data_IF_747399396970
#
_entry.id   IF_747399396970
#
_cell.length_a   1.000
_cell.length_b   1.000
_cell.length_c   1.000
_cell.angle_alpha   90.00
_cell.angle_beta   90.00
_cell.angle_gamma   90.00
#
_symmetry.space_group_name_H-M   'P 1'
#
loop_
_entity.id
_entity.type
_entity.pdbx_description
1 polymer ?
#
# COMPACT_ATOMS: atom_id res chain seq x y z
N UNK A 1 16.78 3.74 16.62
CA UNK A 1 16.71 4.12 15.08
C UNK A 1 14.70 4.21 14.83
N UNK A 2 14.13 5.15 15.16
CA UNK A 2 12.96 5.37 15.29
C UNK A 2 12.53 5.10 13.91
N UNK A 3 11.62 4.10 13.56
CA UNK A 3 11.27 3.55 12.09
C UNK A 3 10.59 4.97 11.46
N UNK A 4 11.14 5.17 10.33
CA UNK A 4 10.64 6.16 9.24
C UNK A 4 9.42 6.55 9.21
N UNK A 5 8.36 7.41 9.76
CA UNK A 5 7.42 7.67 9.99
C UNK A 5 6.77 8.53 8.03
N UNK A 6 7.87 8.54 7.11
CA UNK A 6 7.44 9.14 5.91
C UNK A 6 7.31 8.13 4.67
N UNK A 7 6.60 7.23 4.87
CA UNK A 7 6.11 6.39 3.49
C UNK A 7 4.56 6.76 2.82
N UNK A 8 4.12 7.75 3.61
CA UNK A 8 2.79 9.01 3.11
C UNK A 8 3.87 9.85 1.68
N UNK A 9 2.90 9.34 0.79
CA UNK A 9 2.45 9.73 -0.53
C UNK A 9 4.34 9.07 -1.82
N UNK A 10 4.55 7.87 -1.19
CA UNK A 10 5.38 7.05 -1.65
C UNK A 10 4.70 6.23 -2.65
N UNK A 11 5.02 6.06 -3.99
CA UNK A 11 4.32 5.57 -4.86
C UNK A 11 5.02 3.79 -4.71
N UNK A 12 3.57 3.03 -4.74
CA UNK A 12 3.51 1.62 -4.23
C UNK A 12 2.92 0.32 -5.60
N UNK A 13 3.61 -0.33 -5.83
CA UNK A 13 2.71 -1.33 -6.90
C UNK A 13 2.43 -2.49 -6.29
N UNK A 14 1.46 -3.23 -6.63
CA UNK A 14 0.19 -4.01 -6.45
C UNK A 14 1.19 -5.68 -6.86
N UNK A 15 1.97 -6.31 -5.76
CA UNK A 15 2.56 -7.82 -6.32
C UNK A 15 1.41 -8.66 -6.60
N UNK A 16 0.93 -9.13 -5.47
CA UNK A 16 -0.74 -10.17 -5.88
C UNK A 16 -1.89 -9.64 -5.14
N UNK A 17 -2.81 -10.35 -5.59
CA UNK A 17 -4.16 -10.53 -4.90
C UNK A 17 -5.09 -11.21 -5.32
N UNK A 18 -5.67 -11.83 -3.90
CA UNK A 18 -5.89 -13.17 -4.19
C UNK A 18 -7.89 -12.72 -3.62
N UNK A 19 -7.69 -11.62 -3.92
CA UNK A 19 -9.59 -11.50 -3.71
C UNK A 19 -9.97 -11.38 -5.10
N UNK A 20 -11.44 -12.37 -4.96
CA UNK A 20 -11.81 -12.53 -6.45
C UNK A 20 -13.11 -10.89 -6.75
N UNK A 21 -13.22 -10.51 -5.53
CA UNK A 21 -13.74 -9.57 -5.86
C UNK A 21 -13.14 -8.18 -6.31
N UNK A 22 -12.65 -7.65 -6.56
CA UNK A 22 -11.81 -6.39 -6.77
C UNK A 22 -11.19 -6.44 -8.26
N UNK A 23 -11.25 -5.25 -8.78
CA UNK A 23 -10.74 -5.03 -9.95
C UNK A 23 -9.06 -5.24 -10.36
N UNK A 24 -8.26 -4.92 -8.79
CA UNK A 24 -7.49 -4.71 -9.24
C UNK A 24 -6.49 -5.93 -9.70
N UNK A 25 -5.42 -5.94 -10.49
CA UNK A 25 -4.61 -6.72 -11.24
C UNK A 25 -2.77 -6.46 -10.32
N UNK A 26 -1.81 -7.34 -10.58
CA UNK A 26 -0.54 -7.46 -10.37
C UNK A 26 -0.26 -6.19 -11.24
N UNK A 27 0.56 -5.60 -10.72
CA UNK A 27 1.16 -4.22 -11.59
C UNK A 27 0.56 -3.00 -11.10
N UNK A 28 -0.66 -2.93 -10.78
CA UNK A 28 -1.74 -1.08 -10.03
C UNK A 28 -1.05 -1.10 -9.61
N UNK A 29 -0.58 0.59 -10.03
CA UNK A 29 0.07 1.34 -8.97
C UNK A 29 -0.55 2.46 -8.19
N UNK A 30 -0.09 2.40 -6.98
CA UNK A 30 -1.08 3.53 -6.18
C UNK A 30 0.01 4.24 -5.10
N UNK A 31 -0.77 5.59 -3.81
CA UNK A 31 0.05 6.27 -3.29
C UNK A 31 0.18 5.74 -2.38
N UNK A 32 0.92 6.04 -1.45
CA UNK A 32 0.44 5.82 0.28
C UNK A 32 -0.56 7.14 0.80
N UNK A 33 -1.74 7.01 1.19
CA UNK A 33 -1.99 8.00 1.72
C UNK A 33 -2.21 8.05 3.43
N UNK A 34 -2.10 6.96 3.91
CA UNK A 34 -1.91 6.61 5.46
C UNK A 34 -1.61 5.40 5.87
N UNK A 35 -0.76 5.21 7.02
CA UNK A 35 -0.57 4.13 7.75
C UNK A 35 -0.47 3.89 9.10
N UNK A 36 -1.24 3.11 9.38
CA UNK A 36 -1.76 3.05 10.78
C UNK A 36 -1.31 2.38 11.83
N UNK A 37 -0.91 2.61 13.20
CA UNK A 37 -0.30 1.97 13.96
C UNK A 37 -0.47 0.51 13.81
N UNK A 38 -1.05 0.10 13.59
CA UNK A 38 -0.75 -1.74 13.18
C UNK A 38 0.05 -2.12 11.72
N UNK A 39 0.67 -0.92 11.66
CA UNK A 39 1.54 -1.29 10.13
C UNK A 39 0.72 -1.61 8.63
N UNK A 40 -0.82 -1.09 8.59
CA UNK A 40 -1.30 -1.56 7.64
C UNK A 40 -1.27 -0.44 6.80
N UNK A 41 -1.38 -0.01 5.10
CA UNK A 41 -0.76 0.28 4.21
C UNK A 41 -2.13 0.81 3.64
N UNK A 42 -2.72 2.09 3.53
CA UNK A 42 -4.15 2.56 2.78
C UNK A 42 -3.32 3.39 1.39
N UNK A 43 -3.83 2.97 0.55
CA UNK A 43 -3.34 3.36 -0.55
C UNK A 43 -4.31 3.94 -1.61
#
# INVERSE_FOLDING_TARGET
MPLDRSEQGRRVRLVYCSDPYTPLTPGTEGTITFVDDLGTVHV
#
